data_IF_066428085121
#
_entry.id   IF_066428085121
#
_cell.length_a   1.000
_cell.length_b   1.000
_cell.length_c   1.000
_cell.angle_alpha   90.00
_cell.angle_beta   90.00
_cell.angle_gamma   90.00
#
_symmetry.space_group_name_H-M   'P 1'
#
loop_
_entity.id
_entity.type
_entity.pdbx_description
1 polymer ?
#
# COMPACT_ATOMS: atom_id res chain seq x y z
N UNK A 1 -9.19 9.66 -10.70
CA UNK A 1 -7.60 9.91 -9.52
C UNK A 1 -7.45 11.19 -8.59
N UNK A 2 -7.47 10.24 -7.50
CA UNK A 2 -7.37 10.96 -5.91
C UNK A 2 -7.21 12.24 -6.01
N UNK A 3 -5.98 12.84 -6.83
CA UNK A 3 -5.38 13.92 -6.51
C UNK A 3 -6.23 14.94 -7.44
N UNK A 4 -7.41 14.71 -8.42
CA UNK A 4 -8.57 15.26 -8.34
C UNK A 4 -9.26 15.97 -7.53
N UNK A 5 -9.14 15.33 -6.50
CA UNK A 5 -9.89 15.88 -5.24
C UNK A 5 -9.48 16.28 -3.99
N UNK A 6 -7.81 16.49 -4.08
CA UNK A 6 -7.18 17.53 -3.26
C UNK A 6 -6.76 16.40 -2.12
N UNK A 7 -6.35 15.16 -2.20
CA UNK A 7 -6.14 13.74 -1.11
C UNK A 7 -5.13 14.89 -0.05
N UNK A 8 -5.32 14.22 1.24
CA UNK A 8 -3.86 14.54 2.25
C UNK A 8 -3.29 13.36 1.80
N UNK A 9 -4.01 12.07 1.11
CA UNK A 9 -2.73 10.81 1.49
C UNK A 9 -3.85 9.98 0.80
N UNK A 10 -3.57 9.28 0.42
CA UNK A 10 -3.95 8.03 -0.01
C UNK A 10 -3.35 6.58 0.13
N UNK A 11 -4.77 5.55 0.32
CA UNK A 11 -3.74 3.96 0.64
C UNK A 11 -4.23 3.38 -0.84
N UNK A 12 -3.21 2.71 -1.49
CA UNK A 12 -3.02 1.78 -2.80
C UNK A 12 -3.18 0.25 -2.31
N UNK A 13 -3.86 -0.64 -2.63
CA UNK A 13 -4.67 -1.78 -2.32
C UNK A 13 -4.99 -2.53 -3.29
N UNK A 14 -5.18 -4.10 -3.32
CA UNK A 14 -4.43 -4.59 -2.87
C UNK A 14 -2.42 -4.64 -3.31
N UNK A 15 -1.62 -4.71 -2.74
CA UNK A 15 -0.47 -4.58 -3.00
C UNK A 15 0.11 -6.25 -3.11
N UNK A 16 -0.02 -6.87 -1.92
CA UNK A 16 0.20 -8.38 -1.83
C UNK A 16 -1.09 -9.42 -1.26
N UNK A 17 -1.22 -10.43 -1.24
CA UNK A 17 -2.56 -11.16 -1.14
C UNK A 17 -2.59 -11.05 -0.13
N UNK A 18 -3.79 -11.03 0.25
CA UNK A 18 -4.20 -10.34 1.68
C UNK A 18 -5.51 -11.51 2.12
N UNK A 19 -5.81 -12.14 3.91
CA UNK A 19 -6.87 -12.65 3.85
C UNK A 19 -8.20 -12.10 3.80
N UNK A 20 -8.26 -10.60 4.34
CA UNK A 20 -9.43 -9.92 3.78
C UNK A 20 -10.16 -9.83 2.77
N UNK A 21 -9.25 -10.38 1.60
CA UNK A 21 -10.13 -10.00 0.04
C UNK A 21 -9.47 -11.35 -0.67
N UNK A 22 -9.55 -12.86 -0.29
CA UNK A 22 -8.57 -13.65 -0.52
C UNK A 22 -8.94 -13.67 -2.22
N UNK A 23 -9.93 -13.24 -2.89
CA UNK A 23 -10.24 -13.72 -4.57
C UNK A 23 -9.46 -12.41 -5.05
N UNK A 24 -9.08 -11.29 -4.72
CA UNK A 24 -8.27 -10.45 -5.14
C UNK A 24 -7.05 -9.95 -5.45
N UNK A 25 -7.01 -9.81 -6.85
CA UNK A 25 -5.64 -10.23 -7.52
C UNK A 25 -4.71 -8.96 -7.17
N UNK A 26 -3.76 -9.12 -7.02
CA UNK A 26 -2.79 -8.36 -6.08
C UNK A 26 -2.12 -7.26 -7.11
N UNK A 27 -1.96 -6.18 -6.92
CA UNK A 27 -0.76 -5.25 -7.94
C UNK A 27 0.31 -5.83 -7.83
N UNK A 28 1.01 -6.23 -7.26
CA UNK A 28 2.37 -6.49 -7.10
C UNK A 28 2.98 -5.09 -6.64
N UNK A 29 4.49 -5.25 -6.71
CA UNK A 29 5.67 -4.22 -6.05
C UNK A 29 5.58 -3.16 -7.29
N UNK A 30 5.68 -3.52 -8.37
CA UNK A 30 6.24 -2.98 -9.96
C UNK A 30 5.44 -2.23 -10.23
N UNK A 31 3.79 -2.68 -10.60
CA UNK A 31 3.16 -2.04 -10.62
C UNK A 31 2.47 -0.75 -9.21
N UNK A 32 2.62 -1.08 -8.45
CA UNK A 32 2.84 -0.41 -7.21
C UNK A 32 3.48 1.14 -7.36
N UNK A 33 4.68 0.82 -7.49
CA UNK A 33 5.73 1.67 -7.88
C UNK A 33 5.68 2.46 -9.21
N UNK A 34 5.09 2.18 -10.64
CA UNK A 34 4.74 2.96 -11.65
C UNK A 34 3.15 3.96 -10.74
N UNK A 35 2.28 3.50 -10.27
CA UNK A 35 0.96 4.33 -10.16
C UNK A 35 1.87 5.18 -8.88
N UNK A 36 2.65 4.88 -7.83
CA UNK A 36 3.21 6.18 -7.44
C UNK A 36 3.77 6.84 -7.82
N UNK A 37 4.65 6.32 -8.61
CA UNK A 37 5.17 7.61 -9.36
C UNK A 37 4.75 8.36 -10.44
N UNK A 38 3.33 8.39 -9.99
CA UNK A 38 2.09 9.00 -11.19
C UNK A 38 1.55 10.26 -10.66
N UNK A 39 1.81 10.21 -9.44
CA UNK A 39 1.09 11.11 -7.99
C UNK A 39 2.14 11.94 -7.06
N UNK A 40 2.02 13.02 -6.45
CA UNK A 40 2.49 13.90 -5.71
C UNK A 40 1.87 14.12 -3.96
N UNK A 41 0.96 13.14 -3.70
CA UNK A 41 0.87 12.95 -2.94
C UNK A 41 0.86 11.59 -2.11
N UNK A 42 0.77 11.86 -0.29
CA UNK A 42 1.76 10.85 0.23
C UNK A 42 0.55 9.55 0.19
N UNK A 43 1.68 7.94 -0.42
CA UNK A 43 0.65 7.11 -0.43
C UNK A 43 1.18 5.76 0.89
N UNK A 44 0.29 5.03 1.11
CA UNK A 44 0.42 3.90 2.79
C UNK A 44 0.08 2.85 1.49
N UNK A 45 0.81 1.91 1.22
CA UNK A 45 0.66 0.69 0.68
C UNK A 45 -0.22 -0.16 2.04
N UNK A 46 -0.93 -0.92 0.97
CA UNK A 46 -2.19 -1.58 2.29
C UNK A 46 -2.79 -2.82 1.16
N UNK A 47 -2.61 -4.17 2.29
CA UNK A 47 -3.07 -5.11 1.74
C UNK A 47 -1.91 -6.34 1.49
N UNK A 48 -2.07 -7.49 2.61
CA UNK A 48 -0.86 -8.16 2.90
C UNK A 48 0.77 -7.69 3.28
N UNK A 49 0.77 -6.30 3.87
CA UNK A 49 1.77 -5.60 4.41
C UNK A 49 2.03 -6.21 6.34
N UNK A 50 3.40 -5.92 6.19
CA UNK A 50 4.01 -6.40 7.84
C UNK A 50 5.09 -5.19 7.63
N UNK A 51 5.51 -5.39 8.78
CA UNK A 51 6.23 -4.06 9.50
C UNK A 51 8.14 -4.37 8.71
N UNK A 52 8.50 -5.87 8.44
CA UNK A 52 9.64 -6.02 7.71
C UNK A 52 9.46 -5.45 6.28
N UNK A 53 8.37 -4.65 5.71
CA UNK A 53 8.14 -4.42 4.12
C UNK A 53 8.29 -2.93 4.14
N UNK A 54 8.63 -2.06 5.56
CA UNK A 54 8.81 -0.50 5.13
C UNK A 54 10.33 -0.19 4.82
N UNK A 55 11.22 -0.66 4.65
CA UNK A 55 12.35 -0.36 3.73
C UNK A 55 12.29 -0.47 2.12
N UNK A 56 11.36 -1.36 1.71
CA UNK A 56 11.19 -2.35 0.61
C UNK A 56 9.79 -0.59 -0.12
N UNK A 57 9.00 -0.25 1.05
CA UNK A 57 7.78 1.04 0.74
C UNK A 57 8.65 2.21 0.40
N UNK A 58 9.14 2.33 1.06
CA UNK A 58 10.03 4.09 1.06
C UNK A 58 11.00 3.48 -0.43
N UNK A 59 11.80 2.65 -0.68
CA UNK A 59 12.23 2.50 -1.42
C UNK A 59 11.46 2.69 -3.28
N UNK A 60 10.18 2.53 -2.80
CA UNK A 60 9.37 2.47 -4.36
C UNK A 60 8.81 3.83 -4.20
N UNK A 61 8.97 4.65 -2.97
CA UNK A 61 8.79 6.01 -2.96
C UNK A 61 7.41 5.98 -2.41
N UNK A 62 6.61 5.15 -1.65
CA UNK A 62 5.69 5.16 -0.77
C UNK A 62 5.94 6.17 0.56
N UNK A 63 5.11 6.46 1.27
CA UNK A 63 5.50 7.35 2.66
C UNK A 63 5.37 6.02 4.06
N UNK A 64 4.82 5.06 3.51
CA UNK A 64 4.79 3.98 4.63
C UNK A 64 3.85 2.36 4.20
N UNK A 65 3.17 2.29 5.22
CA UNK A 65 2.59 0.81 5.20
C UNK A 65 1.21 1.22 6.10
N UNK A 66 0.15 0.36 5.75
CA UNK A 66 -1.14 0.47 6.53
C UNK A 66 -1.43 -1.33 6.60
N UNK A 67 -2.10 -1.56 7.63
CA UNK A 67 -2.59 -3.22 7.63
C UNK A 67 -3.02 -3.55 9.09
N UNK A 68 -3.76 -4.70 9.21
CA UNK A 68 -4.76 -5.20 10.11
C UNK A 68 -3.57 -6.20 10.92
N UNK A 69 -4.03 -7.45 10.02
CA UNK A 69 -3.29 -8.89 10.73
C UNK A 69 -1.63 -8.73 10.64
N UNK A 70 -0.73 -7.89 10.19
CA UNK A 70 0.51 -7.68 9.42
C UNK A 70 1.00 -6.82 11.13
N UNK A 71 0.41 -5.98 11.53
CA UNK A 71 0.61 -4.79 12.06
C UNK A 71 -0.17 -5.06 13.51
N UNK A 72 -0.84 -5.79 13.84
CA UNK A 72 -1.83 -5.70 15.20
C UNK A 72 -1.29 -7.46 15.57
N UNK A 73 -1.18 -7.21 17.31
CA UNK A 73 -1.07 -8.62 17.74
C UNK A 73 -2.52 -9.22 17.47
N UNK A 74 -2.31 -10.96 17.34
CA UNK A 74 -3.52 -11.43 16.84
C UNK A 74 -4.27 -11.13 19.17
N UNK A 75 -4.93 -11.39 19.33
CA UNK A 75 -5.67 -11.50 21.02
C UNK A 75 -5.53 -12.52 21.12
#
# INVERSE_FOLDING_TARGET
MAGKIGVDFATLSPVLPTGSHPDARPLGWEAAAELIAQVNYPVYLLGGMDDSMLEKAFAIGAQGIAGISGLWPKA
#
